data_IF_232409338843
#
_entry.id   IF_232409338843
#
_cell.length_a   1.000
_cell.length_b   1.000
_cell.length_c   1.000
_cell.angle_alpha   90.00
_cell.angle_beta   90.00
_cell.angle_gamma   90.00
#
_symmetry.space_group_name_H-M   'P 1'
#
loop_
_entity.id
_entity.type
_entity.pdbx_description
1 polymer ?
#
# COMPACT_ATOMS: atom_id res chain seq x y z
N UNK A 1 6.77 -26.43 -19.26
CA UNK A 1 6.74 -24.88 -18.16
C UNK A 1 5.18 -24.15 -19.03
N UNK A 2 4.14 -24.46 -17.89
CA UNK A 2 3.23 -24.01 -17.88
C UNK A 2 3.28 -22.70 -16.99
N UNK A 3 3.13 -21.29 -17.81
CA UNK A 3 3.12 -20.00 -17.50
C UNK A 3 1.82 -19.66 -16.30
N UNK A 4 2.16 -20.22 -15.27
CA UNK A 4 1.53 -19.82 -14.13
C UNK A 4 0.85 -18.12 -14.48
N UNK A 5 -0.35 -18.12 -13.84
CA UNK A 5 -0.86 -16.65 -14.21
C UNK A 5 -0.21 -16.02 -12.87
N UNK A 6 0.62 -14.70 -13.35
CA UNK A 6 0.69 -13.70 -12.69
C UNK A 6 -0.33 -12.90 -12.05
N UNK A 7 -0.58 -13.61 -10.69
CA UNK A 7 -2.18 -12.91 -10.04
C UNK A 7 -0.96 -11.66 -9.25
N UNK A 8 -1.86 -10.75 -9.42
CA UNK A 8 -1.48 -9.58 -8.85
C UNK A 8 -2.73 -9.16 -7.92
N UNK A 9 -2.64 -9.25 -6.55
CA UNK A 9 -3.51 -8.55 -5.41
C UNK A 9 -3.41 -7.24 -5.15
N UNK A 10 -4.65 -6.35 -5.55
CA UNK A 10 -5.27 -4.73 -4.67
C UNK A 10 -6.03 -5.44 -3.66
N UNK A 11 -5.13 -4.33 -2.47
CA UNK A 11 -5.58 -4.16 -1.22
C UNK A 11 -5.76 -2.31 -1.16
N UNK A 12 -7.17 -2.07 -1.44
CA UNK A 12 -7.76 -0.98 -0.80
C UNK A 12 -8.00 -0.27 0.47
N UNK A 13 -6.94 0.37 0.93
CA UNK A 13 -7.26 1.12 2.29
C UNK A 13 -7.60 2.05 2.53
N UNK A 14 -9.48 2.33 2.94
CA UNK A 14 -9.97 3.67 3.12
C UNK A 14 -10.69 3.77 4.03
N UNK A 15 -11.34 4.94 4.83
CA UNK A 15 -11.75 5.03 5.73
C UNK A 15 -12.74 6.54 5.68
N UNK A 16 -13.61 6.85 6.24
CA UNK A 16 -14.80 7.88 6.64
C UNK A 16 -14.12 9.19 7.18
N UNK A 17 -12.70 9.37 7.82
CA UNK A 17 -12.26 9.86 8.89
C UNK A 17 -10.88 10.21 8.57
N UNK A 18 -10.33 11.69 9.03
CA UNK A 18 -8.86 11.99 9.36
C UNK A 18 -8.02 11.53 10.68
N UNK A 19 -6.84 10.91 10.02
CA UNK A 19 -6.37 10.50 11.26
C UNK A 19 -6.91 8.95 11.98
N UNK A 20 -7.29 8.64 11.16
CA UNK A 20 -7.30 6.61 11.96
C UNK A 20 -6.53 6.09 11.30
N UNK A 21 -4.88 6.46 11.02
CA UNK A 21 -3.92 5.80 10.46
C UNK A 21 -3.75 4.62 9.39
N UNK A 22 -4.57 5.06 8.27
CA UNK A 22 -4.74 4.88 6.90
C UNK A 22 -3.00 4.76 6.16
N UNK A 23 -2.80 5.97 6.40
CA UNK A 23 -1.25 6.15 5.77
C UNK A 23 -0.04 5.39 6.51
N UNK A 24 -0.61 5.02 7.64
CA UNK A 24 0.34 4.75 8.25
C UNK A 24 0.48 2.90 8.41
N UNK A 25 -0.47 2.52 8.37
CA UNK A 25 -1.17 1.24 7.75
C UNK A 25 -0.55 0.62 6.62
N UNK A 26 -0.76 1.63 5.33
CA UNK A 26 -0.79 1.56 4.28
C UNK A 26 1.47 1.15 3.57
N UNK A 27 1.70 2.25 4.86
CA UNK A 27 3.03 2.07 4.83
C UNK A 27 4.00 1.27 5.55
N UNK A 28 3.65 0.28 6.63
CA UNK A 28 3.79 -0.32 7.20
C UNK A 28 3.33 -1.92 6.69
N UNK A 29 2.80 -1.97 6.02
CA UNK A 29 2.21 -3.74 5.55
C UNK A 29 2.41 -3.40 3.92
N UNK A 30 3.23 -2.50 3.66
CA UNK A 30 3.92 -2.00 1.82
C UNK A 30 5.28 -2.54 2.33
N UNK A 31 5.81 -1.97 3.68
CA UNK A 31 7.19 -2.15 3.94
C UNK A 31 7.43 -3.53 4.01
N UNK A 32 6.49 -4.08 4.92
CA UNK A 32 6.44 -5.61 5.53
C UNK A 32 6.40 -6.69 4.18
N UNK A 33 5.66 -6.48 2.98
CA UNK A 33 5.40 -7.30 2.15
C UNK A 33 7.00 -7.20 1.32
N UNK A 34 7.23 -5.71 1.11
CA UNK A 34 8.85 -6.04 0.59
C UNK A 34 9.80 -6.47 0.68
N UNK A 35 9.99 -6.46 2.28
CA UNK A 35 10.80 -7.13 2.97
C UNK A 35 10.59 -8.96 2.94
N UNK A 36 9.60 -9.36 2.32
CA UNK A 36 8.80 -10.57 2.24
C UNK A 36 9.86 -10.90 0.75
N UNK A 37 10.08 -10.40 0.14
CA UNK A 37 10.46 -10.19 -1.67
C UNK A 37 9.46 -10.13 -2.44
N UNK A 38 8.08 -9.44 -1.82
CA UNK A 38 6.92 -9.02 -2.56
C UNK A 38 7.15 -8.26 -3.63
N UNK A 39 6.95 -7.92 -4.84
CA UNK A 39 6.58 -6.89 -5.94
C UNK A 39 5.74 -6.21 -5.66
N UNK A 40 5.86 -4.47 -4.62
CA UNK A 40 4.66 -3.51 -3.81
C UNK A 40 4.62 -2.74 -4.62
N UNK A 41 3.67 -2.40 -5.13
CA UNK A 41 3.11 -0.73 -5.60
C UNK A 41 2.33 0.04 -4.80
N UNK A 42 2.73 0.84 -4.27
CA UNK A 42 1.76 2.21 -3.47
C UNK A 42 1.16 3.15 -3.94
N UNK A 43 -0.05 3.34 -4.06
CA UNK A 43 -0.57 4.39 -4.45
C UNK A 43 -1.27 5.21 -3.52
N UNK A 44 -0.92 6.38 -2.90
CA UNK A 44 -1.68 7.33 -2.23
C UNK A 44 -2.36 8.16 -3.09
N UNK A 45 -3.80 7.88 -2.96
CA UNK A 45 -4.97 9.05 -3.22
C UNK A 45 -5.53 9.93 -2.44
N UNK A 46 -4.95 9.90 -1.04
CA UNK A 46 -5.38 11.37 -0.27
C UNK A 46 -5.24 12.57 -1.23
N UNK A 47 -5.65 13.33 -2.07
CA UNK A 47 -5.61 14.38 -2.52
C UNK A 47 -5.29 15.79 -1.54
N UNK A 48 -6.20 15.21 -0.19
CA UNK A 48 -6.27 16.37 0.65
C UNK A 48 -4.73 17.22 1.68
N UNK A 49 -3.94 15.91 1.64
CA UNK A 49 -2.78 15.97 2.46
C UNK A 49 -2.11 14.95 2.30
N UNK A 50 -1.42 15.31 1.56
CA UNK A 50 0.66 14.39 0.98
C UNK A 50 1.06 14.02 2.41
N UNK A 51 0.53 12.97 2.97
CA UNK A 51 1.02 11.81 3.93
C UNK A 51 2.53 10.68 3.74
N UNK A 52 2.01 10.16 2.46
CA UNK A 52 2.86 8.88 2.59
C UNK A 52 3.84 9.09 1.99
N UNK A 53 4.27 10.17 1.06
CA UNK A 53 5.48 10.92 0.61
C UNK A 53 6.35 11.29 1.80
N UNK A 54 6.06 11.12 2.89
CA UNK A 54 6.85 11.82 4.15
C UNK A 54 7.35 10.44 5.26
N UNK A 55 6.58 8.98 5.02
CA UNK A 55 6.95 7.94 6.01
C UNK A 55 7.87 7.09 4.42
N UNK A 56 7.81 7.29 3.31
CA UNK A 56 8.28 5.88 2.51
C UNK A 56 9.61 6.85 2.00
#
# INVERSE_FOLDING_TARGET
MTAGSEQHQVLVVASGKGGVGKTTTVANVSCALARMGLRVAVVDLDIGLKKLDLIL
#
